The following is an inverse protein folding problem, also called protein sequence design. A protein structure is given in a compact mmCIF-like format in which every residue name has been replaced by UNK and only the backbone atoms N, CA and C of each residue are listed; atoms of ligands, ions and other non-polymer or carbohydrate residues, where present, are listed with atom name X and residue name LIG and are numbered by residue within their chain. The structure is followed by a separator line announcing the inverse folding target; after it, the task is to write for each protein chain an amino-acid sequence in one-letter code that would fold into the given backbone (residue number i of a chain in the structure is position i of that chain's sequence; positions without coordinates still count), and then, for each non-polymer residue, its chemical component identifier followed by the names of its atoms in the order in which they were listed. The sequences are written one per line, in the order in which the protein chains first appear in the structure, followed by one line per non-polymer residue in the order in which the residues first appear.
data_IF_303989449661
#
_entry.id   IF_303989449661
#
_cell.length_a   1.000
_cell.length_b   1.000
_cell.length_c   1.000
_cell.angle_alpha   90.00
_cell.angle_beta   90.00
_cell.angle_gamma   90.00
#
_symmetry.space_group_name_H-M   'P 1'
#
loop_
_entity.id
_entity.type
_entity.pdbx_description
1 polymer ?
#
# COMPACT_ATOMS: atom_id res chain seq x y z
N UNK A 1 -26.94 8.82 -20.11
CA UNK A 1 -26.26 9.10 -21.87
C UNK A 1 -25.07 9.78 -20.98
N UNK A 2 -23.87 8.94 -21.65
CA UNK A 2 -22.41 9.44 -21.67
C UNK A 2 -22.24 10.49 -23.25
N UNK A 3 -22.46 12.14 -23.13
CA UNK A 3 -21.97 13.03 -23.69
C UNK A 3 -20.66 12.67 -24.40
N UNK A 4 -20.44 11.40 -25.40
CA UNK A 4 -19.08 11.47 -26.13
C UNK A 4 -18.93 12.82 -26.63
N UNK A 5 -17.77 13.69 -26.21
CA UNK A 5 -17.57 14.45 -26.89
C UNK A 5 -16.05 14.33 -26.98
N UNK A 6 -15.99 13.60 -28.37
CA UNK A 6 -14.60 13.41 -29.15
C UNK A 6 -14.26 14.43 -29.93
N UNK A 7 -13.49 15.41 -29.10
CA UNK A 7 -12.35 16.02 -29.71
C UNK A 7 -10.58 15.36 -30.08
N UNK A 8 -9.99 15.54 -30.53
CA UNK A 8 -9.00 14.95 -31.00
C UNK A 8 -7.96 15.32 -29.84
N UNK A 9 -8.51 16.18 -29.08
CA UNK A 9 -7.09 16.52 -27.89
C UNK A 9 -7.62 15.34 -26.83
N UNK A 10 -8.56 15.33 -26.36
CA UNK A 10 -9.14 14.29 -25.65
C UNK A 10 -8.45 12.52 -25.93
N UNK A 11 -8.33 12.37 -26.63
CA UNK A 11 -7.80 10.99 -27.86
C UNK A 11 -6.33 10.82 -27.52
N UNK A 12 -5.51 12.10 -27.44
CA UNK A 12 -4.27 11.71 -27.09
C UNK A 12 -3.99 12.39 -26.02
N UNK A 13 -4.76 12.42 -25.05
CA UNK A 13 -4.44 13.17 -23.67
C UNK A 13 -4.59 11.42 -22.91
N UNK A 14 -5.48 10.77 -23.33
CA UNK A 14 -6.05 9.97 -22.92
C UNK A 14 -4.74 8.30 -23.80
N UNK A 15 -4.29 8.98 -24.84
CA UNK A 15 -3.33 7.75 -25.44
C UNK A 15 -1.99 8.00 -24.46
N UNK A 16 -1.27 9.42 -23.93
CA UNK A 16 -0.31 9.54 -23.59
C UNK A 16 -0.81 8.82 -21.99
N UNK A 17 -1.73 9.27 -21.58
CA UNK A 17 -1.64 9.09 -19.71
C UNK A 17 -2.66 8.18 -19.49
N UNK A 18 -3.60 7.96 -19.90
CA UNK A 18 -4.32 7.46 -19.22
C UNK A 18 -5.20 5.99 -20.45
N UNK A 19 -4.71 5.95 -21.43
CA UNK A 19 -4.93 4.23 -22.08
C UNK A 19 -4.35 3.53 -21.63
N UNK A 20 -4.74 1.76 -22.29
CA UNK A 20 -4.02 0.91 -21.68
C UNK A 20 -2.39 0.94 -22.23
N UNK A 21 -2.05 1.81 -22.80
CA UNK A 21 -0.33 2.05 -22.74
C UNK A 21 -0.11 3.11 -22.64
N UNK A 22 -1.17 4.17 -21.66
CA UNK A 22 -0.59 5.43 -21.32
C UNK A 22 0.75 5.06 -19.92
N UNK A 23 1.07 6.54 -19.54
CA UNK A 23 2.10 6.23 -18.95
C UNK A 23 1.83 6.25 -17.53
N UNK A 24 0.49 6.64 -17.11
CA UNK A 24 -0.02 6.21 -15.93
C UNK A 24 0.16 4.56 -15.69
N UNK A 25 -0.55 3.68 -16.39
CA UNK A 25 -0.46 2.78 -16.73
C UNK A 25 0.78 1.48 -16.93
N UNK A 26 1.74 2.71 -17.04
CA UNK A 26 2.97 1.97 -16.92
C UNK A 26 3.56 2.41 -15.65
N UNK A 27 3.53 3.53 -15.03
CA UNK A 27 3.70 3.88 -13.37
C UNK A 27 2.91 2.36 -12.53
N UNK A 28 1.83 2.46 -12.72
CA UNK A 28 1.41 1.26 -12.04
C UNK A 28 1.45 0.16 -12.03
N UNK A 29 2.11 -0.65 -13.29
CA UNK A 29 2.73 -1.85 -13.39
C UNK A 29 4.35 -1.48 -13.01
N UNK A 30 5.01 -0.36 -12.78
CA UNK A 30 6.24 -0.54 -12.00
C UNK A 30 5.51 -0.54 -10.47
N UNK A 31 4.95 -0.14 -9.91
CA UNK A 31 4.83 -0.07 -8.48
C UNK A 31 4.09 -0.86 -8.12
N UNK A 32 3.41 -1.92 -8.61
CA UNK A 32 3.61 -3.50 -8.33
C UNK A 32 4.43 -3.98 -7.86
N UNK A 33 5.74 -3.60 -8.79
CA UNK A 33 6.80 -4.39 -8.45
C UNK A 33 8.02 -3.78 -7.12
N UNK A 34 7.67 -2.69 -7.17
CA UNK A 34 8.67 -1.45 -6.57
C UNK A 34 8.67 -1.31 -5.36
N UNK A 35 7.19 -1.05 -4.81
CA UNK A 35 6.47 -1.25 -3.54
C UNK A 35 6.72 -2.13 -2.66
N UNK A 36 6.88 -3.42 -3.16
CA UNK A 36 7.24 -4.67 -1.96
C UNK A 36 8.30 -4.68 -1.96
N UNK A 37 9.34 -4.71 -2.83
CA UNK A 37 10.92 -4.23 -2.39
C UNK A 37 11.40 -3.14 -1.43
N UNK A 38 10.70 -1.87 -1.29
CA UNK A 38 10.68 -0.84 -0.67
C UNK A 38 10.02 -1.43 1.08
N UNK A 39 8.87 -1.92 0.93
CA UNK A 39 8.34 -2.19 2.35
C UNK A 39 8.88 -3.12 2.52
N UNK A 40 9.22 -4.29 2.40
CA UNK A 40 10.51 -5.07 2.55
C UNK A 40 10.69 -5.09 3.87
N UNK A 41 11.44 -4.12 4.40
CA UNK A 41 12.65 -3.73 5.26
C UNK A 41 11.95 -3.11 6.14
N UNK A 42 10.96 -2.36 6.41
CA UNK A 42 10.19 -1.56 7.71
C UNK A 42 10.37 -1.97 8.51
N UNK A 43 9.93 -3.54 8.96
CA UNK A 43 9.36 -3.57 10.29
C UNK A 43 10.41 -5.13 10.77
N UNK A 44 10.32 -6.19 8.93
CA UNK A 44 11.01 -7.41 9.33
C UNK A 44 12.75 -7.01 9.36
N UNK A 45 13.04 -5.93 9.25
CA UNK A 45 14.76 -5.96 9.74
C UNK A 45 15.03 -5.46 11.19
N UNK A 46 13.39 -4.66 11.59
CA UNK A 46 14.11 -4.78 13.16
C UNK A 46 13.47 -6.08 13.86
N UNK A 47 12.36 -6.09 13.50
CA UNK A 47 12.39 -7.82 13.75
C UNK A 47 13.32 -8.75 13.57
N UNK A 48 14.37 -9.35 12.76
CA UNK A 48 15.14 -9.35 12.52
C UNK A 48 16.83 -9.35 13.41
N UNK A 49 16.63 -8.53 13.47
CA UNK A 49 18.37 -7.49 14.17
C UNK A 49 17.65 -7.64 15.54
N UNK A 50 16.21 -8.21 15.87
CA UNK A 50 15.76 -7.49 17.15
C UNK A 50 15.93 -6.63 17.94
N UNK A 51 16.57 -5.55 17.12
CA UNK A 51 16.28 -3.81 17.48
C UNK A 51 14.74 -3.40 17.85
N UNK A 52 13.60 -4.15 17.75
CA UNK A 52 12.56 -3.77 18.40
C UNK A 52 12.24 -3.94 19.49
N UNK A 53 13.24 -4.58 19.91
CA UNK A 53 13.03 -4.91 21.52
C UNK A 53 13.41 -2.98 22.39
N UNK A 54 14.06 -2.72 21.71
CA UNK A 54 14.79 -1.19 22.46
C UNK A 54 13.90 -0.29 21.54
N UNK A 55 12.83 -0.64 20.99
CA UNK A 55 11.36 -0.21 20.55
C UNK A 55 10.81 -0.09 21.46
N UNK A 56 10.64 -1.06 22.12
CA UNK A 56 9.42 -1.48 22.87
C UNK A 56 9.86 -0.87 24.50
N UNK A 57 11.16 -0.65 24.72
CA UNK A 57 11.72 -0.09 26.34
C UNK A 57 11.51 1.57 26.22
N UNK A 58 11.10 2.12 25.09
CA UNK A 58 11.02 3.66 24.44
C UNK A 58 9.13 3.64 25.12
N UNK A 59 9.24 4.74 25.73
CA UNK A 59 7.70 5.23 26.15
C UNK A 59 6.72 5.87 24.82
N UNK A 60 7.28 5.19 23.72
CA UNK A 60 6.69 5.21 22.14
C UNK A 60 5.25 4.06 21.85
N UNK A 61 4.17 4.65 21.66
CA UNK A 61 3.60 3.43 21.52
C UNK A 61 3.21 2.89 20.11
N UNK A 62 3.01 1.44 19.67
CA UNK A 62 2.87 0.77 18.82
C UNK A 62 2.37 1.62 17.67
N UNK A 63 1.54 2.48 17.84
CA UNK A 63 0.41 2.97 16.77
C UNK A 63 1.60 4.10 16.44
N UNK A 64 2.15 4.81 16.83
CA UNK A 64 3.20 5.61 16.71
C UNK A 64 3.78 5.38 15.88
N UNK A 65 4.85 4.41 16.12
CA UNK A 65 5.58 3.51 15.14
C UNK A 65 5.80 3.38 14.12
N UNK A 66 4.19 2.72 13.53
CA UNK A 66 3.79 2.40 12.52
C UNK A 66 2.66 3.22 11.63
N UNK A 67 2.35 4.33 12.34
CA UNK A 67 1.75 5.75 11.47
C UNK A 67 3.45 6.35 11.33
N UNK A 68 4.47 6.49 12.25
CA UNK A 68 5.54 7.08 11.92
C UNK A 68 6.48 6.65 10.45
N UNK A 69 6.12 5.25 10.18
CA UNK A 69 6.38 4.48 8.53
C UNK A 69 5.63 5.15 7.95
N UNK A 70 4.58 4.74 8.24
CA UNK A 70 3.29 4.69 7.21
C UNK A 70 3.85 6.28 6.33
N UNK A 71 3.96 7.25 6.97
CA UNK A 71 3.83 8.64 7.06
C UNK A 71 5.36 8.92 5.95
N UNK A 72 6.18 8.48 6.33
CA UNK A 72 7.86 8.21 5.72
C UNK A 72 7.21 7.64 4.34
N UNK A 73 6.68 6.68 4.39
CA UNK A 73 6.81 6.10 3.12
C UNK A 73 5.26 6.80 2.12
N UNK A 74 4.29 7.49 2.50
CA UNK A 74 3.20 8.25 1.94
C UNK A 74 4.55 9.57 2.05
N UNK A 75 5.08 10.34 2.40
CA UNK A 75 5.92 11.15 1.75
C UNK A 75 7.10 11.01 0.62
N UNK A 76 7.52 10.25 0.77
CA UNK A 76 8.18 9.01 -0.55
C UNK A 76 7.58 9.16 -1.69
N UNK A 77 6.26 8.55 -1.54
CA UNK A 77 5.09 8.83 -2.92
C UNK A 77 5.09 9.96 -3.24
N UNK A 78 4.90 10.82 -2.29
CA UNK A 78 4.62 12.24 -2.92
C UNK A 78 5.84 12.75 -3.61
N UNK A 79 7.16 12.37 -3.39
CA UNK A 79 8.15 12.87 -4.46
C UNK A 79 8.18 12.39 -5.61
N UNK A 80 7.50 11.16 -5.74
CA UNK A 80 7.37 10.27 -6.70
C UNK A 80 5.84 10.69 -7.50
N UNK A 81 4.92 11.26 -7.18
CA UNK A 81 3.81 12.46 -7.36
C UNK A 81 4.50 13.17 -7.91
N UNK A 82 5.29 14.31 -7.38
CA UNK A 82 5.52 15.46 -7.85
C UNK A 82 6.53 15.04 -9.17
N UNK A 83 7.29 14.11 -9.08
CA UNK A 83 7.87 13.76 -10.38
C UNK A 83 7.44 14.16 -11.59
N UNK A 84 5.74 13.18 -11.71
CA UNK A 84 5.30 12.49 -12.49
C UNK A 84 4.20 14.11 -12.90
N UNK A 85 3.86 14.77 -11.72
CA UNK A 85 3.65 16.00 -12.03
C UNK A 85 4.59 16.98 -12.84
N UNK A 86 5.73 16.89 -12.83
CA UNK A 86 6.65 17.62 -13.27
C UNK A 86 6.44 17.41 -15.19
N UNK A 87 6.62 16.25 -14.65
CA UNK A 87 6.55 15.53 -16.62
C UNK A 87 4.95 15.86 -17.13
N UNK A 88 3.77 15.84 -16.36
CA UNK A 88 2.55 15.88 -16.69
C UNK A 88 1.76 17.81 -17.25
N UNK A 89 2.60 18.32 -16.39
CA UNK A 89 3.09 19.84 -16.70
C UNK A 89 3.75 20.08 -18.22
N UNK A 90 5.01 19.31 -18.45
CA UNK A 90 5.63 19.34 -19.45
C UNK A 90 4.59 18.53 -20.70
N UNK A 91 4.64 18.01 -20.73
CA UNK A 91 2.86 17.71 -21.59
C UNK A 91 2.03 18.77 -21.84
N UNK A 92 1.32 19.27 -20.92
CA UNK A 92 0.37 20.33 -20.94
C UNK A 92 1.27 21.07 -21.75
N UNK A 93 2.22 21.56 -22.12
CA UNK A 93 2.88 22.69 -22.80
C UNK A 93 3.21 22.30 -24.19
N UNK A 94 3.04 20.83 -24.51
CA UNK A 94 3.70 20.21 -25.96
C UNK A 94 2.69 19.80 -26.47
N UNK A 95 1.05 19.53 -25.43
CA UNK A 95 -0.42 19.29 -26.60
C UNK A 95 -1.07 20.02 -26.20
N UNK A 96 -1.82 20.61 -27.55
CA UNK A 96 -3.43 21.51 -27.87
C UNK A 96 -4.28 20.64 -27.61
N UNK A 97 -5.14 21.75 -26.38
CA UNK A 97 -5.99 20.67 -25.91
C UNK A 97 -6.08 19.98 -24.76
N UNK A 98 -5.30 19.82 -23.88
CA UNK A 98 -5.35 18.86 -22.71
C UNK A 98 -6.11 18.99 -22.14
N UNK A 99 -6.88 17.66 -21.70
CA UNK A 99 -7.94 17.28 -20.53
C UNK A 99 -7.19 17.66 -19.19
N UNK A 100 -6.87 18.24 -18.56
CA UNK A 100 -6.66 18.47 -17.31
C UNK A 100 -6.97 17.65 -16.11
N UNK A 101 -8.28 17.99 -16.05
CA UNK A 101 -9.35 16.76 -14.98
C UNK A 101 -8.79 15.42 -14.81
N UNK A 102 -8.20 14.81 -16.52
CA UNK A 102 -8.23 13.47 -16.63
C UNK A 102 -6.71 13.69 -15.74
N UNK A 103 -5.31 13.82 -16.10
CA UNK A 103 -4.28 14.08 -15.77
C UNK A 103 -4.73 13.98 -14.31
N UNK A 104 -5.11 14.75 -13.35
CA UNK A 104 -4.99 15.50 -12.31
C UNK A 104 -5.65 14.12 -11.30
N UNK A 105 -6.90 13.16 -12.10
CA UNK A 105 -7.42 12.24 -11.65
C UNK A 105 -6.85 11.07 -11.26
N UNK A 106 -6.02 10.96 -12.67
CA UNK A 106 -5.44 9.81 -12.90
C UNK A 106 -4.04 10.13 -11.70
N UNK A 107 -3.46 10.96 -11.55
CA UNK A 107 -2.18 11.13 -10.58
C UNK A 107 -2.84 10.95 -8.86
N UNK A 108 -3.96 11.59 -8.72
CA UNK A 108 -4.82 10.72 -7.83
C UNK A 108 -5.03 9.52 -7.45
N UNK A 109 -5.28 8.86 -8.14
CA UNK A 109 -5.52 7.54 -8.42
C UNK A 109 -4.07 6.75 -8.35
N UNK A 110 -3.00 6.88 -8.86
CA UNK A 110 -1.58 6.16 -8.25
C UNK A 110 -1.61 6.84 -7.25
N UNK A 111 -1.65 7.37 -6.13
CA UNK A 111 -1.47 7.96 -5.13
C UNK A 111 -1.81 7.38 -4.21
N UNK A 112 -3.52 7.10 -4.87
CA UNK A 112 -4.45 6.04 -3.83
C UNK A 112 -3.99 4.97 -3.60
N UNK A 113 -3.55 3.94 -5.07
CA UNK A 113 -3.09 3.14 -4.96
C UNK A 113 -1.38 2.72 -4.06
N UNK A 114 -0.92 3.77 -4.18
CA UNK A 114 0.23 3.83 -3.82
C UNK A 114 -0.20 3.42 -2.12
N UNK A 115 -0.48 4.22 -1.54
CA UNK A 115 -0.98 4.59 -0.06
C UNK A 115 -1.77 3.24 0.19
N UNK A 116 -2.82 2.45 -0.53
CA UNK A 116 -3.18 0.99 -0.31
C UNK A 116 -1.99 -0.20 -0.04
N UNK A 117 -0.67 0.15 -1.28
CA UNK A 117 0.20 -0.93 -1.45
C UNK A 117 1.24 -0.53 -0.49
N UNK A 118 1.59 0.27 0.27
CA UNK A 118 2.48 0.50 1.46
C UNK A 118 1.57 0.05 2.46
N UNK A 119 0.57 0.10 2.85
CA UNK A 119 -0.17 -0.14 3.86
C UNK A 119 -0.17 -2.05 3.89
N UNK A 120 -0.29 -2.53 3.09
CA UNK A 120 -0.10 -4.23 2.88
C UNK A 120 1.25 -4.73 2.84
N UNK A 121 2.12 -3.98 2.59
CA UNK A 121 3.54 -4.13 2.48
C UNK A 121 4.00 -3.97 3.55
N UNK A 122 3.64 -2.71 4.61
CA UNK A 122 3.78 -2.86 5.99
C UNK A 122 3.47 -4.07 6.74
N UNK A 123 2.13 -4.13 6.29
CA UNK A 123 1.61 -5.32 7.48
C UNK A 123 2.03 -6.84 6.92
N UNK A 124 2.79 -6.98 5.93
CA UNK A 124 3.42 -8.05 5.34
C UNK A 124 4.85 -8.23 5.87
N UNK A 125 5.50 -6.93 6.03
CA UNK A 125 6.70 -6.63 6.54
C UNK A 125 6.93 -6.88 8.23
N UNK A 126 5.60 -6.84 8.52
CA UNK A 126 5.49 -7.32 10.14
C UNK A 126 5.11 -8.19 10.82
N UNK A 127 4.98 -9.73 9.84
CA UNK A 127 4.49 -10.50 10.09
C UNK A 127 5.75 -11.44 10.05
N UNK A 128 7.11 -11.25 9.47
CA UNK A 128 7.87 -12.14 8.88
C UNK A 128 9.31 -11.61 9.13
N UNK A 129 10.37 -11.94 9.83
CA UNK A 129 11.80 -11.71 10.64
C UNK A 129 12.92 -11.54 9.15
N UNK A 130 12.24 -12.40 8.30
CA UNK A 130 12.97 -12.13 6.64
C UNK A 130 12.46 -11.53 5.78
N UNK A 131 13.15 -10.44 5.42
CA UNK A 131 12.87 -9.16 4.18
C UNK A 131 12.58 -9.96 2.93
N UNK A 132 13.05 -10.92 2.24
CA UNK A 132 12.70 -11.46 1.26
C UNK A 132 11.55 -11.86 1.58
N UNK A 133 11.13 -13.50 2.18
CA UNK A 133 9.89 -13.51 3.03
C UNK A 133 8.52 -12.56 2.83
N UNK A 134 8.82 -11.42 3.46
CA UNK A 134 8.34 -10.10 3.11
C UNK A 134 8.10 -9.64 1.89
N UNK A 135 9.03 -9.69 1.00
CA UNK A 135 8.86 -9.04 0.00
C UNK A 135 7.87 -9.99 -1.11
N UNK A 136 8.43 -11.13 -1.30
CA UNK A 136 7.79 -12.35 -1.67
C UNK A 136 5.82 -12.36 -1.80
N UNK A 137 5.76 -12.51 -0.27
CA UNK A 137 4.73 -11.99 0.92
C UNK A 137 3.50 -11.12 0.18
N UNK A 138 4.35 -9.74 -0.26
CA UNK A 138 3.79 -8.72 -0.22
C UNK A 138 3.54 -8.84 -1.64
N UNK A 139 4.17 -9.35 -2.64
CA UNK A 139 3.83 -9.43 -3.84
C UNK A 139 2.94 -10.96 -4.49
N UNK A 140 2.61 -11.71 -3.75
CA UNK A 140 1.82 -12.38 -3.56
C UNK A 140 0.79 -11.69 -3.22
N UNK A 141 0.20 -11.09 -2.26
CA UNK A 141 -0.97 -10.68 -1.60
C UNK A 141 -1.49 -9.78 -2.80
N UNK A 142 -0.51 -9.11 -3.03
CA UNK A 142 -0.69 -7.77 -4.34
C UNK A 142 -1.15 -8.63 -5.71
N UNK A 143 -0.64 -9.93 -6.29
CA UNK A 143 -1.20 -10.35 -7.24
C UNK A 143 -2.44 -11.07 -7.19
N UNK A 144 -2.89 -11.28 -5.71
CA UNK A 144 -3.78 -12.33 -5.44
C UNK A 144 -5.44 -10.95 -5.64
N UNK A 145 -4.83 -9.74 -5.74
CA UNK A 145 -5.57 -8.72 -5.11
C UNK A 145 -5.77 -7.79 -6.65
N UNK A 146 -4.86 -8.24 -7.78
CA UNK A 146 -4.65 -7.46 -8.63
C UNK A 146 -5.79 -8.44 -9.98
N UNK A 147 -5.55 -10.18 -9.82
CA UNK A 147 -5.65 -10.59 -10.40
C UNK A 147 -7.01 -11.67 -10.90
N UNK A 148 -7.37 -11.37 -8.87
CA UNK A 148 -8.58 -12.39 -8.68
C UNK A 148 -9.95 -11.86 -9.38
N UNK A 149 -10.27 -10.12 -10.15
CA UNK A 149 -11.05 -10.09 -11.04
C UNK A 149 -10.69 -10.38 -12.74
N UNK A 150 -9.94 -11.58 -13.07
CA UNK A 150 -9.86 -12.21 -14.10
C UNK A 150 -9.81 -13.86 -14.10
N UNK A 151 -9.56 -14.45 -12.37
CA UNK A 151 -9.29 -16.11 -12.65
C UNK A 151 -10.65 -16.47 -12.33
N UNK A 152 -11.78 -15.75 -11.95
CA UNK A 152 -13.26 -16.41 -11.47
C UNK A 152 -14.64 -15.80 -11.63
N UNK A 153 -14.89 -15.68 -13.16
CA UNK A 153 -15.81 -14.51 -13.40
C UNK A 153 -16.76 -15.95 -13.52
N UNK A 154 -16.63 -16.64 -13.53
CA UNK A 154 -17.71 -18.19 -13.87
C UNK A 154 -18.74 -18.39 -12.99
N UNK A 155 -18.51 -17.97 -11.51
CA UNK A 155 -19.22 -18.48 -10.52
C UNK A 155 -19.96 -17.18 -9.80
N UNK A 156 -21.04 -16.86 -9.92
CA UNK A 156 -21.84 -15.56 -9.85
C UNK A 156 -21.58 -14.82 -8.47
N UNK A 157 -21.30 -15.89 -7.27
CA UNK A 157 -21.14 -15.31 -5.53
C UNK A 157 -19.36 -15.40 -6.02
N UNK A 158 -18.68 -15.25 -6.15
CA UNK A 158 -17.29 -15.26 -6.60
C UNK A 158 -17.06 -14.12 -7.65
N UNK A 159 -18.25 -13.22 -8.05
CA UNK A 159 -17.78 -12.33 -8.74
C UNK A 159 -18.40 -10.91 -7.70
N UNK A 160 -19.30 -11.11 -6.96
CA UNK A 160 -19.47 -10.18 -6.54
C UNK A 160 -18.57 -9.70 -5.10
N UNK A 161 -18.01 -10.69 -4.55
CA UNK A 161 -16.70 -10.67 -3.36
C UNK A 161 -15.94 -10.67 -4.10
N UNK A 162 -15.24 -11.08 -5.40
CA UNK A 162 -14.21 -10.14 -6.55
C UNK A 162 -14.83 -8.72 -6.72
N UNK A 163 -15.16 -8.10 -6.84
CA UNK A 163 -15.73 -7.29 -7.35
C UNK A 163 -15.52 -6.15 -5.99
N UNK A 164 -15.43 -6.82 -5.04
CA UNK A 164 -15.57 -5.70 -3.43
C UNK A 164 -13.95 -5.25 -3.72
N UNK A 165 -12.85 -6.87 -3.98
CA UNK A 165 -11.87 -6.88 -3.27
C UNK A 165 -10.81 -6.27 -4.82
N UNK A 166 -11.22 -6.18 -6.01
CA UNK A 166 -10.60 -6.08 -6.89
C UNK A 166 -9.65 -4.91 -7.39
N UNK A 167 -8.46 -4.36 -6.95
CA UNK A 167 -7.69 -3.10 -6.74
C UNK A 167 -8.35 -2.26 -8.28
N UNK A 168 -7.58 -3.32 -9.33
CA UNK A 168 -7.13 -2.97 -10.30
C UNK A 168 -8.07 -2.46 -11.11
N UNK A 169 -9.70 -3.08 -11.14
CA UNK A 169 -10.24 -2.29 -11.62
C UNK A 169 -11.26 -1.04 -11.24
N UNK A 170 -10.94 -0.57 -10.29
CA UNK A 170 -11.17 0.91 -9.49
C UNK A 170 -9.97 1.64 -10.06
N UNK A 171 -8.66 1.39 -10.08
CA UNK A 171 -7.71 2.19 -10.26
C UNK A 171 -7.79 2.70 -12.24
N UNK A 172 -9.00 1.50 -12.99
CA UNK A 172 -8.77 2.39 -14.31
C UNK A 172 -9.92 2.95 -14.58
N UNK A 173 -10.98 3.05 -13.38
CA UNK A 173 -11.79 4.19 -13.56
C UNK A 173 -11.02 5.57 -13.26
N UNK A 174 -10.09 5.76 -12.53
CA UNK A 174 -9.51 7.02 -11.83
C UNK A 174 -8.69 7.22 -13.10
N UNK A 175 -8.02 6.11 -14.22
CA UNK A 175 -6.91 6.25 -14.97
C UNK A 175 -7.71 7.01 -16.84
N UNK A 176 -9.30 6.46 -16.52
CA UNK A 176 -10.31 7.28 -17.68
C UNK A 176 -11.03 8.26 -17.26
N UNK A 177 -10.11 9.65 -15.83
CA UNK A 177 -10.89 10.35 -15.79
C UNK A 177 -11.89 10.80 -14.55
N UNK A 178 -12.67 9.00 -14.34
CA UNK A 178 -13.65 9.11 -13.62
C UNK A 178 -13.44 8.73 -12.13
N UNK A 179 -13.93 10.01 -11.70
CA UNK A 179 -13.91 9.51 -9.66
C UNK A 179 -15.18 8.92 -9.10
N UNK A 180 -15.29 8.16 -9.08
CA UNK A 180 -16.21 7.77 -8.22
C UNK A 180 -15.94 7.69 -6.17
N UNK A 181 -17.31 8.11 -5.74
CA UNK A 181 -16.62 8.58 -4.42
C UNK A 181 -16.37 7.09 -3.61
N UNK A 182 -17.19 6.19 -4.01
CA UNK A 182 -16.92 4.46 -3.58
C UNK A 182 -15.25 4.20 -4.32
N UNK A 183 -14.84 4.37 -4.78
CA UNK A 183 -13.57 3.53 -5.36
C UNK A 183 -12.58 4.62 -4.46
N UNK A 184 -12.85 5.77 -4.04
CA UNK A 184 -11.59 6.43 -3.00
C UNK A 184 -11.93 6.08 -1.60
N UNK A 185 -13.60 5.56 -1.09
CA UNK A 185 -13.63 4.94 -0.32
C UNK A 185 -13.18 3.67 0.38
N UNK A 186 -13.19 2.95 -0.91
CA UNK A 186 -12.25 1.40 -0.80
C UNK A 186 -10.94 1.86 -0.24
N UNK A 187 -10.23 2.07 -1.09
CA UNK A 187 -8.70 3.03 -0.79
C UNK A 187 -8.64 2.98 0.77
N UNK A 188 -9.61 4.03 1.43
CA UNK A 188 -9.54 4.35 2.89
C UNK A 188 -9.61 3.11 3.89
N UNK A 189 -10.55 2.45 3.41
CA UNK A 189 -11.03 0.90 3.95
C UNK A 189 -9.74 0.15 3.87
N UNK A 190 -9.47 -0.38 3.36
CA UNK A 190 -8.11 -1.03 2.52
C UNK A 190 -7.09 -0.62 3.27
N UNK A 191 -6.73 0.51 3.54
CA UNK A 191 -5.40 1.34 4.32
C UNK A 191 -5.58 1.02 5.41
N UNK A 192 -6.77 1.49 6.02
CA UNK A 192 -7.55 1.25 7.78
C UNK A 192 -7.26 0.11 8.29
N UNK A 193 -7.87 -0.93 7.29
CA UNK A 193 -8.27 -2.26 7.62
C UNK A 193 -6.63 -2.79 7.88
N UNK A 194 -5.73 -2.61 6.85
CA UNK A 194 -3.91 -3.35 7.08
C UNK A 194 -2.98 -2.50 7.89
N UNK A 195 -3.58 -0.97 8.20
CA UNK A 195 -2.86 -0.41 9.26
C UNK A 195 -3.09 -0.85 10.81
N UNK A 196 -4.83 -1.49 10.63
CA UNK A 196 -5.13 -1.53 12.26
C UNK A 196 -4.87 -3.66 12.26
N UNK A 197 -4.75 -4.09 11.37
CA UNK A 197 -4.21 -5.30 11.19
C UNK A 197 -2.73 -5.47 12.12
N UNK A 198 -1.91 -4.46 11.37
CA UNK A 198 -0.46 -4.28 11.67
C UNK A 198 -0.38 -4.19 13.04
N UNK A 199 -0.67 -2.72 13.61
CA UNK A 199 -1.13 -2.53 14.90
C UNK A 199 -1.54 -3.60 15.88
N UNK A 200 -2.83 -4.64 15.77
CA UNK A 200 -2.72 -5.57 16.68
C UNK A 200 -1.75 -6.98 16.22
N UNK A 201 -1.35 -6.89 15.48
CA UNK A 201 -0.03 -7.41 15.81
C UNK A 201 1.06 -7.30 16.43
N UNK A 202 1.54 -6.24 16.19
CA UNK A 202 2.73 -5.66 17.26
C UNK A 202 2.19 -5.68 18.50
N UNK A 203 1.05 -5.11 18.79
CA UNK A 203 0.66 -5.28 20.53
C UNK A 203 0.73 -6.82 20.90
N UNK A 204 0.29 -7.75 20.00
CA UNK A 204 0.33 -9.14 20.39
C UNK A 204 1.36 -9.52 20.84
N UNK A 205 2.63 -9.18 19.61
CA UNK A 205 3.87 -9.43 20.04
C UNK A 205 4.58 -8.58 21.43
N UNK A 206 4.42 -7.79 21.68
CA UNK A 206 4.66 -6.92 22.97
C UNK A 206 4.42 -7.60 24.28
N UNK A 207 2.84 -7.50 23.96
CA UNK A 207 2.81 -8.86 25.36
C UNK A 207 3.05 -10.07 25.74
N UNK A 208 3.27 -10.89 24.77
CA UNK A 208 4.43 -11.86 24.78
C UNK A 208 5.97 -11.83 25.20
N UNK A 209 6.39 -10.52 24.57
CA UNK A 209 7.30 -9.84 24.91
C UNK A 209 7.39 -9.91 26.68
N UNK A 210 6.85 -9.31 27.08
CA UNK A 210 6.33 -8.96 28.44
C UNK A 210 5.90 -9.62 29.07
N UNK A 211 4.88 -10.65 28.70
CA UNK A 211 4.80 -11.97 29.63
C UNK A 211 6.16 -13.02 30.00
N UNK A 212 7.33 -13.16 29.05
CA UNK A 212 8.45 -13.21 28.86
C UNK A 212 9.09 -13.03 29.59
N UNK A 213 9.45 -11.71 29.43
CA UNK A 213 10.67 -10.99 30.75
C UNK A 213 10.08 -10.99 32.17
N UNK A 214 8.46 -11.20 32.12
CA UNK A 214 8.21 -11.70 33.59
C UNK A 214 8.39 -12.72 34.26
N UNK A 215 8.36 -13.58 33.59
CA UNK A 215 8.62 -15.02 33.63
C UNK A 215 9.94 -14.98 33.82
N UNK A 216 10.64 -14.65 32.87
CA UNK A 216 12.32 -14.81 33.66
C UNK A 216 12.89 -14.47 34.45
N UNK A 217 11.96 -13.06 35.00
CA UNK A 217 12.69 -11.74 36.00
C UNK A 217 12.05 -13.10 37.24
N UNK A 218 10.72 -13.58 37.12
CA UNK A 218 10.49 -14.69 38.07
C UNK A 218 11.14 -15.66 38.93
N UNK A 219 11.76 -16.25 37.22
CA UNK A 219 12.39 -17.99 37.59
C UNK A 219 13.74 -17.05 37.90
N UNK A 220 14.54 -16.14 37.74
CA UNK A 220 15.46 -15.44 38.17
C UNK A 220 15.56 -15.38 39.61
N UNK A 221 14.59 -14.27 40.10
CA UNK A 221 14.26 -14.58 41.53
C UNK A 221 14.06 -15.88 42.48
N UNK A 222 13.60 -17.19 41.99
CA UNK A 222 13.53 -18.22 42.52
C UNK A 222 15.39 -19.05 42.27
N UNK A 223 15.82 -18.66 41.51
CA UNK A 223 17.27 -18.91 41.59
C UNK A 223 18.10 -18.72 42.42
N UNK A 224 18.22 -17.23 42.59
CA UNK A 224 18.70 -17.16 43.91
C UNK A 224 18.16 -17.20 45.13
N UNK A 225 17.11 -17.29 45.84
CA UNK A 225 16.54 -17.88 46.96
C UNK A 225 17.10 -19.36 47.16
N UNK A 226 17.23 -20.39 46.38
CA UNK A 226 18.14 -21.52 46.53
C UNK A 226 19.64 -21.90 46.82
N UNK A 227 20.43 -20.64 46.67
CA UNK A 227 21.71 -20.64 46.84
C UNK A 227 22.11 -19.70 48.35
N UNK A 228 21.21 -19.72 49.23
CA UNK A 228 21.63 -19.28 50.58
C UNK A 228 21.13 -20.14 51.04
#
# INVERSE_FOLDING_TARGET
LPICMGGHGANLTLGIFGGQRGLLVAVQSYLYLYIPLLTMGLMSRELGSGSIKLLYSSPITNTQIILGKYCAMLAYGLVLIGVLLVYAIYGMCTIENVDIPVILTGLLGVYLLLCAYVAIGLFMSSLTSYQIVAAVGTLAVLAVLTYVKGMWQSVPFVREITYWFGMTGRSDNFMNGMICSEDVLYFIVVVMLFLLMTIVRLQGRRQKVSWLMSFVKYAGVWGDRKST
#
